data_IF_864013730108
#
_entry.id   IF_864013730108
#
_cell.length_a   1.000
_cell.length_b   1.000
_cell.length_c   1.000
_cell.angle_alpha   90.00
_cell.angle_beta   90.00
_cell.angle_gamma   90.00
#
_symmetry.space_group_name_H-M   'P 1'
#
loop_
_entity.id
_entity.type
_entity.pdbx_description
1 polymer ?
#
# COMPACT_ATOMS: atom_id res chain seq x y z
N UNK A 1 -8.56 -16.20 34.62
CA UNK A 1 -6.89 -16.06 34.91
C UNK A 1 -5.88 -15.98 35.80
N UNK A 2 -4.80 -16.89 35.87
CA UNK A 2 -4.41 -16.42 36.97
C UNK A 2 -3.29 -15.64 36.79
N UNK A 3 -2.92 -14.51 37.63
CA UNK A 3 -2.23 -13.52 37.71
C UNK A 3 -0.77 -13.79 37.15
N UNK A 4 -0.02 -15.18 37.24
CA UNK A 4 0.90 -15.62 36.35
C UNK A 4 0.62 -15.39 34.76
N UNK A 5 -0.45 -15.95 34.04
CA UNK A 5 -0.92 -15.83 32.84
C UNK A 5 -0.78 -14.03 32.34
N UNK A 6 -1.72 -13.63 33.35
CA UNK A 6 -1.16 -12.28 32.94
C UNK A 6 -0.05 -11.55 32.77
N UNK A 7 0.83 -11.70 33.71
CA UNK A 7 2.37 -11.70 33.77
C UNK A 7 2.90 -11.93 32.68
N UNK A 8 2.65 -12.96 32.14
CA UNK A 8 3.51 -13.16 30.88
C UNK A 8 3.17 -12.97 29.55
N UNK A 9 1.59 -12.84 29.42
CA UNK A 9 0.65 -12.10 28.44
C UNK A 9 1.68 -10.67 28.49
N UNK A 10 1.47 -9.92 29.33
CA UNK A 10 1.85 -8.92 29.70
C UNK A 10 3.43 -8.50 28.85
N UNK A 11 4.13 -9.28 28.75
CA UNK A 11 5.84 -9.33 28.05
C UNK A 11 5.72 -9.40 26.70
N UNK A 12 4.63 -9.96 26.12
CA UNK A 12 4.18 -10.14 24.34
C UNK A 12 3.06 -8.84 23.94
N UNK A 13 2.63 -8.24 24.91
CA UNK A 13 1.70 -7.08 24.24
C UNK A 13 3.00 -6.01 23.72
N UNK A 14 1.94 -5.64 22.42
CA UNK A 14 2.87 -4.80 21.67
C UNK A 14 2.88 -3.81 22.26
N UNK A 15 4.35 -2.93 21.66
CA UNK A 15 4.01 -1.62 21.89
C UNK A 15 3.16 -0.54 21.06
N UNK A 16 2.14 -0.01 21.45
CA UNK A 16 1.63 0.71 20.31
C UNK A 16 2.30 1.96 20.38
N UNK A 17 3.58 2.33 19.29
CA UNK A 17 3.98 3.93 19.57
C UNK A 17 3.06 4.18 18.83
N UNK A 18 1.94 5.36 19.40
CA UNK A 18 0.97 6.26 18.73
C UNK A 18 2.28 6.97 18.49
N UNK A 19 2.64 7.41 16.96
CA UNK A 19 3.54 8.54 16.63
C UNK A 19 2.48 9.46 15.84
N UNK A 20 2.25 10.84 16.69
CA UNK A 20 1.84 12.06 16.44
C UNK A 20 1.95 11.83 14.68
N UNK A 21 0.79 11.75 13.99
CA UNK A 21 0.76 12.14 12.73
C UNK A 21 1.04 13.83 12.34
N UNK A 22 2.14 14.12 11.76
CA UNK A 22 1.80 15.69 10.91
C UNK A 22 0.66 15.39 9.87
N UNK A 23 -0.36 16.45 9.98
CA UNK A 23 -1.24 16.18 9.45
C UNK A 23 -1.48 17.51 9.05
N UNK A 24 -0.82 18.56 8.84
CA UNK A 24 -0.29 19.89 7.96
C UNK A 24 -0.34 19.87 6.69
N UNK A 25 -0.18 18.75 5.94
CA UNK A 25 -0.07 18.33 4.37
C UNK A 25 -0.68 17.30 4.69
N UNK A 26 -1.39 16.59 3.52
CA UNK A 26 -1.95 15.53 2.90
C UNK A 26 -1.20 14.77 1.89
N UNK A 27 -0.81 13.57 2.50
CA UNK A 27 -0.16 12.55 1.41
C UNK A 27 -1.27 11.98 -0.24
N UNK A 28 -0.28 12.93 -0.84
CA UNK A 28 -1.20 12.73 -2.26
C UNK A 28 -1.21 11.29 -2.98
N UNK A 29 -2.32 10.12 -2.67
CA UNK A 29 -1.68 8.93 -3.37
C UNK A 29 -2.70 8.53 -4.73
N UNK A 30 -2.49 7.85 -5.82
CA UNK A 30 -2.41 7.36 -6.39
C UNK A 30 -3.23 6.03 -6.43
N UNK A 31 -4.24 5.32 -7.26
CA UNK A 31 -4.41 3.84 -6.61
C UNK A 31 -4.19 3.22 -8.19
N UNK A 32 -3.58 2.38 -8.76
CA UNK A 32 -3.39 1.83 -10.44
C UNK A 32 -4.14 0.32 -10.06
N UNK A 33 -5.08 0.16 -10.69
CA UNK A 33 -5.94 -1.13 -10.72
C UNK A 33 -7.06 -1.21 -9.66
N UNK A 34 -8.05 -0.85 -9.93
CA UNK A 34 -9.35 -1.17 -9.41
C UNK A 34 -10.09 -2.01 -8.87
N UNK A 35 -9.28 -3.44 -8.93
CA UNK A 35 -9.92 -4.53 -8.77
C UNK A 35 -10.40 -4.63 -6.89
N UNK A 36 -10.69 -6.06 -6.62
CA UNK A 36 -11.34 -6.32 -4.89
C UNK A 36 -10.39 -5.89 -3.90
N UNK A 37 -9.08 -6.16 -4.14
CA UNK A 37 -8.09 -5.60 -2.73
C UNK A 37 -8.23 -3.76 -3.02
N UNK A 38 -8.61 -3.26 -4.21
CA UNK A 38 -8.09 -2.17 -3.96
C UNK A 38 -8.88 -1.43 -2.69
N UNK A 39 -10.16 -2.26 -3.16
CA UNK A 39 -11.54 -1.96 -1.73
C UNK A 39 -10.97 -1.42 -0.46
N UNK A 40 -9.82 -2.82 -0.19
CA UNK A 40 -8.83 -2.40 1.40
C UNK A 40 -8.52 -1.23 2.11
N UNK A 41 -7.83 -0.93 0.44
CA UNK A 41 -6.91 0.28 0.53
C UNK A 41 -7.48 1.69 0.43
N UNK A 42 -8.86 1.99 -0.25
CA UNK A 42 -9.62 2.90 0.28
C UNK A 42 -10.09 3.27 1.05
N UNK A 43 -10.86 2.05 1.77
CA UNK A 43 -11.18 2.02 3.16
C UNK A 43 -10.64 2.32 3.92
N UNK A 44 -9.00 1.74 4.02
CA UNK A 44 -7.75 2.32 4.78
C UNK A 44 -7.62 3.72 4.98
N UNK A 45 -7.51 4.28 3.60
CA UNK A 45 -7.12 5.42 3.39
C UNK A 45 -7.98 6.43 3.87
N UNK A 46 -8.87 5.91 3.48
CA UNK A 46 -10.46 6.94 4.50
C UNK A 46 -10.69 7.24 6.31
N UNK A 47 -9.53 6.10 6.37
CA UNK A 47 -9.61 6.29 7.65
C UNK A 47 -8.43 6.96 8.29
N UNK A 48 -7.44 7.89 7.21
CA UNK A 48 -6.53 8.37 7.26
C UNK A 48 -6.53 9.75 7.18
N UNK A 49 -6.29 10.62 8.40
CA UNK A 49 -6.46 12.53 8.41
C UNK A 49 -5.49 12.71 6.91
N UNK A 50 -4.49 12.22 6.98
CA UNK A 50 -3.32 12.79 6.70
C UNK A 50 -2.82 12.11 4.79
N UNK A 51 -4.08 11.46 4.28
CA UNK A 51 -4.03 10.68 2.94
C UNK A 51 -5.00 11.41 3.05
N UNK A 52 -4.64 11.44 1.13
CA UNK A 52 -6.09 12.01 0.48
C UNK A 52 -5.50 11.02 -0.78
N UNK A 53 -6.52 10.47 -1.87
CA UNK A 53 -7.01 9.74 -2.86
C UNK A 53 -7.27 10.42 -3.88
N UNK A 54 -6.35 10.58 -5.01
CA UNK A 54 -6.27 11.87 -5.70
C UNK A 54 -6.30 11.94 -7.25
N UNK A 55 -6.14 10.31 -7.17
CA UNK A 55 -6.30 9.92 -8.88
C UNK A 55 -5.72 8.17 -8.86
N UNK A 56 -6.87 7.65 -9.83
CA UNK A 56 -6.86 6.60 -10.38
C UNK A 56 -6.63 6.12 -11.63
N UNK A 57 -6.26 4.93 -11.77
CA UNK A 57 -5.86 3.91 -13.39
C UNK A 57 -6.66 2.53 -13.09
N UNK A 58 -7.13 2.69 -14.21
CA UNK A 58 -7.95 1.09 -14.75
C UNK A 58 -7.82 0.61 -15.90
N UNK A 59 -7.15 -0.51 -16.71
CA UNK A 59 -7.00 -0.33 -18.37
C UNK A 59 -8.52 -0.48 -18.60
N UNK A 60 -9.70 -0.71 -17.42
CA UNK A 60 -10.94 -0.85 -17.81
C UNK A 60 -11.54 0.50 -18.25
N UNK A 61 -12.39 1.64 -19.31
CA UNK A 61 -12.60 2.51 -19.52
C UNK A 61 -13.80 2.36 -18.35
N UNK A 62 -14.14 3.50 -17.77
CA UNK A 62 -14.98 4.10 -16.90
C UNK A 62 -15.01 3.37 -15.40
N UNK A 63 -14.11 2.04 -15.33
CA UNK A 63 -14.28 1.20 -13.88
C UNK A 63 -13.56 2.16 -13.13
N UNK A 64 -12.46 2.61 -13.37
CA UNK A 64 -12.06 3.45 -12.00
C UNK A 64 -12.86 4.37 -11.08
N UNK A 65 -13.90 4.83 -12.28
CA UNK A 65 -14.99 6.21 -11.85
C UNK A 65 -15.89 5.30 -10.92
N UNK A 66 -16.17 4.03 -11.57
CA UNK A 66 -17.65 3.72 -11.20
C UNK A 66 -17.21 3.00 -9.53
N UNK A 67 -16.17 2.58 -9.21
CA UNK A 67 -15.57 2.07 -8.09
C UNK A 67 -15.00 3.04 -6.82
N UNK A 68 -14.72 3.84 -7.57
CA UNK A 68 -14.30 4.90 -6.55
C UNK A 68 -15.69 5.79 -6.10
N UNK A 69 -16.71 6.20 -6.74
CA UNK A 69 -18.67 6.40 -6.69
C UNK A 69 -18.90 5.43 -5.86
N UNK A 70 -18.30 4.15 -6.17
CA UNK A 70 -19.22 3.34 -5.16
C UNK A 70 -18.66 3.11 -3.44
N UNK A 71 -17.58 3.93 -3.62
CA UNK A 71 -16.98 4.10 -2.12
C UNK A 71 -17.10 5.55 -1.46
N UNK A 72 -17.63 6.48 -2.26
CA UNK A 72 -18.23 7.22 -1.90
C UNK A 72 -16.29 8.70 -1.86
N UNK A 73 -15.62 8.07 -2.90
CA UNK A 73 -14.15 8.78 -2.85
C UNK A 73 -14.41 9.95 -3.66
N UNK A 74 -14.64 11.42 -3.70
CA UNK A 74 -14.59 12.52 -4.67
C UNK A 74 -13.62 13.15 -4.47
N UNK A 75 -13.63 13.56 -6.06
CA UNK A 75 -12.34 14.77 -6.45
C UNK A 75 -11.32 14.38 -7.04
N UNK A 76 -11.67 13.10 -7.61
CA UNK A 76 -10.59 11.74 -7.86
C UNK A 76 -10.24 11.98 -9.73
N UNK A 77 -9.02 12.22 -9.86
CA UNK A 77 -8.85 11.94 -11.53
C UNK A 77 -8.49 10.85 -12.06
N UNK A 78 -9.28 10.46 -12.95
CA UNK A 78 -9.29 8.99 -13.82
C UNK A 78 -8.17 9.31 -15.10
N UNK A 79 -7.71 7.80 -15.14
CA UNK A 79 -7.07 8.00 -16.13
C UNK A 79 -6.70 6.65 -16.62
N UNK A 80 -6.61 6.01 -17.89
CA UNK A 80 -6.35 4.75 -18.63
C UNK A 80 -5.82 4.16 -18.76
N UNK A 81 -4.26 4.44 -17.88
CA UNK A 81 -2.71 4.17 -17.30
C UNK A 81 -2.37 4.65 -16.87
N UNK A 82 -1.06 3.16 -15.79
CA UNK A 82 -0.52 3.70 -14.85
C UNK A 82 0.40 5.13 -15.38
N UNK A 83 0.65 4.79 -16.68
CA UNK A 83 1.50 5.94 -17.00
C UNK A 83 0.92 7.35 -17.28
N UNK A 84 -0.42 7.24 -17.69
CA UNK A 84 -0.71 8.90 -17.84
C UNK A 84 -1.26 9.43 -16.24
N UNK A 85 -1.58 8.61 -15.50
CA UNK A 85 -1.68 8.84 -13.79
C UNK A 85 -0.54 9.51 -13.34
N UNK A 86 0.37 8.72 -13.50
CA UNK A 86 1.74 9.24 -12.77
C UNK A 86 2.66 10.84 -13.28
N UNK A 87 2.09 9.99 -15.21
CA UNK A 87 2.88 11.54 -15.79
C UNK A 87 1.53 12.95 -15.62
N UNK A 88 0.89 12.79 -15.26
CA UNK A 88 -0.20 13.83 -15.07
C UNK A 88 -0.28 14.70 -13.85
N UNK A 89 0.27 13.75 -12.81
CA UNK A 89 -0.24 13.98 -11.11
C UNK A 89 1.00 13.94 -10.07
N UNK A 90 0.97 15.12 -9.13
CA UNK A 90 2.03 15.04 -8.45
C UNK A 90 1.50 14.12 -6.97
N UNK A 91 1.64 13.00 -7.37
CA UNK A 91 2.15 12.53 -6.33
C UNK A 91 2.90 11.44 -4.80
N UNK A 92 2.93 11.69 -3.95
CA UNK A 92 3.61 11.48 -2.67
C UNK A 92 3.79 9.45 -2.56
N UNK A 93 2.76 8.78 -3.68
CA UNK A 93 2.80 7.68 -3.48
C UNK A 93 1.84 6.61 -4.05
N UNK A 94 2.08 5.74 -4.82
CA UNK A 94 0.88 4.75 -5.24
C UNK A 94 0.67 3.52 -4.45
N UNK A 95 -0.78 3.10 -4.96
CA UNK A 95 -0.76 1.79 -4.29
C UNK A 95 -1.00 1.59 -5.90
N UNK A 96 -0.39 -0.08 -5.86
CA UNK A 96 -0.03 -0.84 -7.25
C UNK A 96 -1.25 -1.83 -6.54
N UNK A 97 -2.58 -2.08 -7.35
CA UNK A 97 -3.79 -3.12 -7.26
C UNK A 97 -4.00 -4.28 -8.14
N UNK A 98 -3.35 -3.96 -9.14
CA UNK A 98 -3.62 -4.77 -10.36
C UNK A 98 -3.15 -6.38 -10.20
N UNK A 99 -3.59 -7.23 -11.45
CA UNK A 99 -3.29 -8.50 -11.41
C UNK A 99 -1.82 -8.96 -10.88
N UNK A 100 -1.37 -9.63 -10.61
CA UNK A 100 0.53 -10.66 -9.93
C UNK A 100 0.72 -10.25 -11.48
N UNK A 101 0.56 -10.45 -12.25
CA UNK A 101 1.35 -10.46 -13.94
C UNK A 101 1.14 -9.07 -14.32
N UNK A 102 0.71 -8.04 -13.99
CA UNK A 102 0.63 -6.80 -14.43
C UNK A 102 1.50 -5.99 -13.02
N UNK A 103 2.83 -6.44 -11.79
CA UNK A 103 2.87 -5.82 -11.29
C UNK A 103 4.16 -4.76 -11.44
N UNK A 104 4.91 -5.76 -12.37
CA UNK A 104 6.22 -5.14 -12.30
C UNK A 104 5.95 -3.85 -13.36
N UNK A 105 5.71 -3.49 -14.18
CA UNK A 105 5.32 -2.26 -14.92
C UNK A 105 5.10 -1.17 -14.55
N UNK A 106 4.24 -0.59 -13.73
CA UNK A 106 3.42 -0.02 -13.31
C UNK A 106 4.23 0.57 -11.71
N UNK A 107 5.53 -1.00 -10.74
CA UNK A 107 5.90 -0.48 -9.62
C UNK A 107 7.10 0.46 -10.35
N UNK A 108 7.72 -0.31 -11.41
CA UNK A 108 9.27 0.05 -12.12
C UNK A 108 9.05 2.17 -12.82
N UNK A 109 8.19 1.77 -13.10
CA UNK A 109 7.79 3.09 -13.60
C UNK A 109 7.17 4.26 -12.44
N UNK A 110 6.83 3.85 -11.61
CA UNK A 110 6.50 4.54 -10.24
C UNK A 110 7.62 5.13 -9.65
N UNK A 111 8.91 4.20 -9.16
CA UNK A 111 9.73 4.46 -8.17
C UNK A 111 10.90 5.20 -9.33
N UNK A 112 10.83 4.93 -10.92
CA UNK A 112 11.76 5.74 -11.92
C UNK A 112 11.14 7.10 -11.92
N UNK A 113 10.19 7.65 -11.86
CA UNK A 113 9.43 8.59 -11.66
C UNK A 113 9.38 8.72 -10.26
N UNK A 114 10.28 8.51 -9.27
CA UNK A 114 10.44 9.59 -8.10
C UNK A 114 8.76 9.35 -6.88
N UNK A 115 8.14 8.41 -7.55
CA UNK A 115 7.17 8.42 -7.12
C UNK A 115 6.98 6.71 -5.93
N UNK A 116 6.93 6.61 -4.43
CA UNK A 116 6.85 6.22 -3.92
C UNK A 116 5.58 4.88 -3.81
N UNK A 117 5.70 3.68 -3.53
CA UNK A 117 4.80 1.82 -4.23
C UNK A 117 4.22 1.23 -2.77
N UNK A 118 3.53 1.40 -2.40
CA UNK A 118 2.73 0.25 -1.79
C UNK A 118 2.03 -0.60 -3.06
N UNK A 119 2.95 -1.89 -3.06
CA UNK A 119 2.75 -2.98 -4.16
C UNK A 119 1.89 -3.99 -3.31
N UNK A 120 0.59 -4.81 -3.76
CA UNK A 120 0.31 -5.69 -3.25
C UNK A 120 1.12 -6.99 -3.60
N UNK A 121 0.74 -8.29 -2.65
CA UNK A 121 1.03 -9.34 -2.77
C UNK A 121 0.15 -10.35 -3.94
N UNK A 122 1.49 -11.00 -4.38
CA UNK A 122 3.05 -11.31 -4.47
C UNK A 122 3.37 -10.47 -5.12
N UNK A 123 4.47 -10.24 -4.75
CA UNK A 123 5.51 -9.16 -5.28
C UNK A 123 5.46 -9.32 -6.65
N UNK A 124 5.87 -10.48 -7.21
CA UNK A 124 6.31 -10.55 -8.82
C UNK A 124 6.11 -12.07 -9.08
N UNK A 125 6.01 -12.31 -10.48
CA UNK A 125 5.52 -13.46 -11.03
C UNK A 125 6.96 -14.59 -11.00
N UNK A 126 7.72 -14.01 -11.56
CA UNK A 126 9.43 -13.97 -11.98
C UNK A 126 10.33 -13.76 -10.73
N UNK A 127 11.40 -14.32 -10.72
CA UNK A 127 12.76 -14.18 -9.96
C UNK A 127 13.41 -12.91 -11.01
N UNK A 128 13.47 -12.99 -12.49
CA UNK A 128 13.54 -11.56 -13.00
C UNK A 128 13.20 -10.87 -12.55
N UNK A 129 11.60 -10.32 -12.99
CA UNK A 129 11.08 -9.70 -12.35
C UNK A 129 11.37 -8.82 -11.01
N UNK A 130 11.46 -9.67 -10.00
CA UNK A 130 11.76 -9.15 -8.79
C UNK A 130 13.10 -8.82 -8.65
N UNK A 131 14.01 -9.24 -9.43
CA UNK A 131 15.70 -8.34 -9.41
C UNK A 131 15.31 -6.79 -10.18
N UNK A 132 14.55 -7.07 -11.10
CA UNK A 132 14.18 -5.82 -12.05
C UNK A 132 13.40 -4.38 -11.18
N UNK A 133 12.49 -5.02 -10.08
CA UNK A 133 12.04 -4.23 -9.07
C UNK A 133 12.97 -3.78 -7.69
N UNK A 134 13.55 -4.68 -7.61
CA UNK A 134 14.66 -4.08 -6.38
C UNK A 134 15.41 -3.27 -6.94
N UNK A 135 15.83 -3.83 -8.44
CA UNK A 135 17.41 -2.28 -9.10
C UNK A 135 16.39 -1.14 -8.90
N UNK A 136 15.21 -1.25 -9.68
CA UNK A 136 14.34 -0.11 -9.68
C UNK A 136 14.43 0.68 -8.17
N UNK A 137 14.10 0.29 -7.04
CA UNK A 137 14.10 0.61 -5.93
C UNK A 137 15.09 0.89 -5.47
N UNK A 138 16.19 0.37 -5.54
CA UNK A 138 17.46 1.24 -5.00
C UNK A 138 18.05 2.28 -5.70
N UNK A 139 17.98 2.47 -6.89
CA UNK A 139 17.98 3.34 -7.75
C UNK A 139 17.14 4.44 -7.56
N UNK A 140 16.19 4.28 -7.38
CA UNK A 140 15.30 5.61 -7.36
C UNK A 140 14.96 6.32 -5.84
N UNK A 141 16.15 5.71 -5.23
CA UNK A 141 15.67 6.05 -3.76
C UNK A 141 14.45 6.18 -3.30
N UNK A 142 13.53 5.60 -3.36
CA UNK A 142 12.21 5.71 -3.25
C UNK A 142 12.24 4.46 -2.20
N UNK A 143 10.68 4.73 -1.64
CA UNK A 143 10.19 3.33 -0.67
C UNK A 143 9.21 2.58 -1.64
N UNK A 144 10.03 1.44 -1.63
CA UNK A 144 8.83 0.23 -1.94
C UNK A 144 8.72 -0.55 -0.80
N UNK A 145 6.88 -0.95 -0.29
CA UNK A 145 6.69 -1.59 0.33
C UNK A 145 5.47 -2.67 0.00
N UNK A 146 5.78 -4.14 0.35
CA UNK A 146 4.88 -4.84 -0.18
C UNK A 146 4.03 -5.08 0.53
N UNK A 147 2.80 -5.54 0.24
CA UNK A 147 1.22 -5.76 1.12
C UNK A 147 1.10 -7.09 1.78
N UNK A 148 2.15 -7.16 2.57
CA UNK A 148 2.21 -8.75 3.57
C UNK A 148 1.87 -8.23 5.16
N UNK A 149 0.15 -8.21 5.33
CA UNK A 149 -0.61 -7.38 5.75
C UNK A 149 -0.20 -8.14 7.31
N UNK A 150 -0.18 -9.21 6.97
CA UNK A 150 0.55 -9.80 8.61
C UNK A 150 1.62 -9.58 9.32
N UNK A 151 2.50 -9.25 8.19
CA UNK A 151 3.83 -8.78 9.48
C UNK A 151 3.52 -7.64 9.95
N UNK A 152 2.33 -6.40 9.85
CA UNK A 152 2.09 -5.26 10.60
C UNK A 152 0.87 -5.57 11.65
N UNK A 153 0.20 -6.77 11.54
CA UNK A 153 -0.47 -7.30 12.36
C UNK A 153 -0.31 -7.51 13.86
N UNK A 154 -0.83 -7.10 15.08
CA UNK A 154 -0.63 -6.78 16.63
C UNK A 154 -0.31 -8.76 17.12
N UNK A 155 -1.60 -9.21 16.31
CA UNK A 155 -1.57 -10.77 16.96
C UNK A 155 -0.30 -11.59 16.44
N UNK A 156 -0.01 -11.40 14.71
CA UNK A 156 1.41 -11.87 14.62
C UNK A 156 2.34 -11.37 15.14
N UNK A 157 2.63 -10.39 15.37
CA UNK A 157 4.00 -9.90 15.88
C UNK A 157 3.84 -10.53 17.42
N UNK A 158 3.27 -10.86 18.37
CA UNK A 158 2.86 -11.36 19.39
C UNK A 158 3.01 -12.61 19.61
N UNK A 159 2.80 -13.66 18.01
CA UNK A 159 2.61 -15.02 18.08
C UNK A 159 4.36 -15.00 17.65
N UNK A 160 4.89 -14.32 16.58
CA UNK A 160 6.55 -14.19 16.59
C UNK A 160 7.25 -14.00 18.15
N UNK A 161 6.83 -13.28 18.62
CA UNK A 161 7.73 -13.05 20.31
C UNK A 161 7.03 -14.17 20.81
N UNK A 162 6.54 -15.26 21.31
CA UNK A 162 6.74 -16.13 21.57
C UNK A 162 7.34 -17.47 20.97
N UNK A 163 7.35 -17.22 19.48
CA UNK A 163 8.10 -18.27 18.97
C UNK A 163 9.87 -18.09 19.41
N UNK A 164 9.91 -16.46 19.01
CA UNK A 164 11.06 -16.29 19.40
C UNK A 164 11.88 -16.48 20.88
N UNK A 165 10.78 -16.74 21.83
CA UNK A 165 11.28 -16.88 22.98
C UNK A 165 11.56 -18.02 23.76
N UNK A 166 11.21 -19.34 22.67
CA UNK A 166 11.89 -20.56 22.66
C UNK A 166 10.45 -21.45 23.67
#
# INVERSE_FOLDING_TARGET
MSKQADEVMSKFTPDVETKKVDTSRKLKIGIIGTGWIAESHILSYKKMPDVEIVAAADLIPGKAEAFMKKFGVEGVRFYPSHKELIDNEELDGVSVCTYNTAHKEPTIYALEHGVNVLLEKPFTVTLDEAIEVCRAEKKSGKILTIGFQPRNDANMKMIKRIVDSG
#
